data_IF_740486113875
#
_entry.id   IF_740486113875
#
_cell.length_a   1.000
_cell.length_b   1.000
_cell.length_c   1.000
_cell.angle_alpha   90.00
_cell.angle_beta   90.00
_cell.angle_gamma   90.00
#
_symmetry.space_group_name_H-M   'P 1'
#
loop_
_entity.id
_entity.type
_entity.pdbx_description
1 polymer ?
#
# COMPACT_ATOMS: atom_id res chain seq x y z
N UNK A 1 -6.97 -0.80 -10.37
CA UNK A 1 -7.22 -1.71 -11.90
C UNK A 1 -6.31 -1.00 -13.06
N UNK A 2 -6.63 -1.76 -14.30
CA UNK A 2 -5.38 -0.96 -15.37
C UNK A 2 -6.86 0.29 -15.95
N UNK A 3 -6.02 1.36 -16.05
CA UNK A 3 -7.01 2.83 -16.65
C UNK A 3 -7.85 3.03 -15.50
N UNK A 4 -7.31 3.16 -14.41
CA UNK A 4 -7.85 3.90 -13.19
C UNK A 4 -7.28 5.62 -12.88
N UNK A 5 -7.80 6.50 -13.17
CA UNK A 5 -7.37 7.90 -13.43
C UNK A 5 -6.84 7.78 -11.73
N UNK A 6 -5.58 8.56 -11.53
CA UNK A 6 -4.85 9.21 -10.85
C UNK A 6 -4.14 10.60 -11.15
N UNK A 7 -5.04 11.48 -9.68
CA UNK A 7 -4.64 12.78 -10.01
C UNK A 7 -3.10 13.00 -8.69
N UNK A 8 -2.13 13.92 -9.80
CA UNK A 8 -0.86 14.35 -8.97
C UNK A 8 -1.40 15.81 -8.53
N UNK A 9 -1.58 16.71 -7.82
CA UNK A 9 -1.27 17.99 -7.29
C UNK A 9 -0.47 18.34 -7.16
N UNK A 10 0.99 19.21 -7.37
CA UNK A 10 2.47 19.72 -6.98
C UNK A 10 1.98 21.18 -5.91
N UNK A 11 0.88 21.53 -6.54
CA UNK A 11 0.27 22.92 -5.26
C UNK A 11 -0.02 22.67 -3.97
N UNK A 12 -1.31 21.29 -4.05
CA UNK A 12 -1.77 20.97 -2.84
C UNK A 12 -0.77 19.68 -2.49
N UNK A 13 -0.03 19.25 -2.51
CA UNK A 13 0.98 18.40 -1.97
C UNK A 13 -0.11 16.64 -2.10
N UNK A 14 -0.86 16.74 -2.88
CA UNK A 14 -1.57 15.77 -2.96
C UNK A 14 -1.48 14.37 -4.44
N UNK A 15 -1.72 13.10 -3.41
CA UNK A 15 -2.16 12.20 -4.82
C UNK A 15 -3.14 11.70 -4.64
N UNK A 16 -4.11 11.95 -5.84
CA UNK A 16 -5.78 11.38 -5.50
C UNK A 16 -5.97 10.09 -6.19
N UNK A 17 -6.88 9.27 -5.60
CA UNK A 17 -7.03 8.50 -7.00
C UNK A 17 -9.07 8.48 -7.13
N UNK A 18 -9.14 8.51 -8.63
CA UNK A 18 -10.01 9.32 -9.09
C UNK A 18 -11.20 8.25 -9.21
N UNK A 19 -11.48 7.56 -8.11
CA UNK A 19 -12.28 5.84 -8.48
C UNK A 19 -13.46 6.43 -7.29
N UNK A 20 -14.75 5.81 -7.78
CA UNK A 20 -15.83 5.93 -6.38
C UNK A 20 -15.31 5.07 -5.01
N UNK A 21 -15.69 5.56 -3.82
CA UNK A 21 -15.87 5.11 -2.74
C UNK A 21 -15.93 3.67 -2.93
N UNK A 22 -17.55 3.36 -3.56
CA UNK A 22 -18.47 2.09 -3.24
C UNK A 22 -17.52 0.69 -4.15
N UNK A 23 -16.70 1.77 -5.01
CA UNK A 23 -15.73 0.95 -6.01
C UNK A 23 -14.67 0.43 -5.13
N UNK A 24 -13.87 1.13 -4.50
CA UNK A 24 -12.58 1.32 -3.19
C UNK A 24 -13.04 -0.30 -2.43
N UNK A 25 -14.41 0.48 -1.63
CA UNK A 25 -15.24 -0.31 -0.73
C UNK A 25 -15.00 -2.41 -1.89
N UNK A 26 -15.68 -2.09 -2.38
CA UNK A 26 -15.89 -3.74 -3.35
C UNK A 26 -14.82 -4.24 -3.95
N UNK A 27 -13.41 -3.56 -4.13
CA UNK A 27 -12.27 -3.90 -4.28
C UNK A 27 -11.36 -4.05 -3.26
N UNK A 28 -11.33 -3.59 -2.05
CA UNK A 28 -11.11 -3.91 -0.28
C UNK A 28 -11.69 -4.99 0.02
N UNK A 29 -12.77 -5.32 -0.12
CA UNK A 29 -13.54 -6.44 0.44
C UNK A 29 -12.73 -8.01 -0.11
N UNK A 30 -12.32 -8.26 -1.32
CA UNK A 30 -11.49 -8.95 -2.22
C UNK A 30 -10.41 -9.04 -1.98
N UNK A 31 -9.51 -7.95 -1.51
CA UNK A 31 -8.60 -8.15 -1.62
C UNK A 31 -7.42 -8.84 -0.61
N UNK A 32 -6.19 -9.94 -1.15
CA UNK A 32 -5.63 -10.13 -0.40
C UNK A 32 -3.97 -10.11 -0.36
N UNK A 33 -2.62 -9.90 0.45
CA UNK A 33 -1.97 -9.73 0.39
C UNK A 33 -1.36 -10.96 -0.14
N UNK A 34 -0.08 -10.29 -1.03
CA UNK A 34 0.47 -11.42 -1.61
C UNK A 34 1.64 -12.42 -0.15
N UNK A 35 1.79 -13.65 -1.31
CA UNK A 35 2.81 -13.98 -0.85
C UNK A 35 4.38 -13.56 -0.35
N UNK A 36 4.52 -13.59 0.80
CA UNK A 36 5.93 -13.17 1.02
C UNK A 36 7.43 -13.93 -0.05
N UNK A 37 7.41 -13.12 -0.74
CA UNK A 37 8.85 -13.72 -1.73
C UNK A 37 9.95 -14.41 -0.85
N UNK A 38 10.18 -14.01 0.84
CA UNK A 38 11.26 -14.57 1.24
C UNK A 38 10.65 -14.71 2.37
N UNK A 39 10.18 -16.31 2.59
CA UNK A 39 9.37 -16.70 3.97
C UNK A 39 10.43 -17.06 5.50
N UNK A 40 12.08 -16.97 4.91
CA UNK A 40 12.65 -16.81 5.93
C UNK A 40 13.43 -16.34 5.70
N UNK A 41 14.84 -16.50 6.66
CA UNK A 41 15.52 -15.48 6.68
C UNK A 41 15.73 -13.88 7.53
N UNK A 42 16.59 -13.09 6.91
CA UNK A 42 16.91 -11.37 7.55
C UNK A 42 15.27 -11.13 6.81
N UNK A 43 14.81 -11.14 5.79
CA UNK A 43 14.03 -10.69 4.70
C UNK A 43 12.69 -11.15 5.36
N UNK A 44 12.37 -12.24 6.05
CA UNK A 44 11.41 -12.57 6.94
C UNK A 44 11.18 -11.78 8.44
N UNK A 45 12.21 -11.70 8.89
CA UNK A 45 12.04 -11.04 10.31
C UNK A 45 11.43 -9.36 9.89
N UNK A 46 12.21 -8.79 9.02
CA UNK A 46 12.31 -7.01 8.54
C UNK A 46 10.63 -6.83 8.11
N UNK A 47 9.92 -7.78 7.16
CA UNK A 47 8.76 -8.21 6.35
C UNK A 47 7.49 -8.24 7.74
N UNK A 48 8.04 -8.64 9.25
CA UNK A 48 7.08 -8.74 10.45
C UNK A 48 7.27 -7.82 11.28
N UNK A 49 8.47 -6.93 11.12
CA UNK A 49 8.88 -5.97 12.15
C UNK A 49 8.83 -5.13 11.57
N UNK A 50 8.97 -4.47 10.24
CA UNK A 50 8.87 -2.80 9.88
C UNK A 50 7.75 -1.86 10.49
N UNK A 51 7.82 -0.36 10.98
CA UNK A 51 6.57 -0.07 10.88
C UNK A 51 6.14 0.89 9.21
N UNK A 52 5.55 1.74 9.71
CA UNK A 52 5.03 2.16 8.74
C UNK A 52 6.27 3.24 7.97
N UNK A 53 6.42 3.51 6.72
CA UNK A 53 7.25 4.18 5.86
C UNK A 53 7.71 6.16 6.19
N UNK A 54 6.27 6.08 6.88
CA UNK A 54 5.44 7.84 6.86
C UNK A 54 6.95 7.81 8.34
N UNK A 55 6.72 6.76 9.30
CA UNK A 55 7.38 6.64 10.67
C UNK A 55 8.79 6.50 10.48
N UNK A 56 9.34 6.27 9.40
CA UNK A 56 10.69 5.99 9.39
C UNK A 56 11.31 4.78 8.87
N UNK A 57 10.13 3.53 8.84
CA UNK A 57 10.59 1.81 8.41
C UNK A 57 11.43 1.53 9.36
N UNK A 58 11.11 2.01 10.93
CA UNK A 58 12.15 1.08 11.97
C UNK A 58 11.32 0.11 12.68
N UNK A 59 11.97 -1.12 13.44
CA UNK A 59 11.63 -2.34 12.92
C UNK A 59 11.70 -2.34 15.16
N UNK A 60 12.52 -1.78 15.63
CA UNK A 60 12.19 -1.86 16.66
C UNK A 60 12.05 -0.30 17.28
#
# INVERSE_FOLDING_TARGET
>A
EEDDRVRVDLPARTLDLLVDEGTLDRRRAVWKPHAPRYPSGALAKYAKLVGSAEQGAVTG
#
